data_IF_921156777860
#
_entry.id   IF_921156777860
#
_cell.length_a   1.000
_cell.length_b   1.000
_cell.length_c   1.000
_cell.angle_alpha   90.00
_cell.angle_beta   90.00
_cell.angle_gamma   90.00
#
_symmetry.space_group_name_H-M   'P 1'
#
loop_
_entity.id
_entity.type
_entity.pdbx_description
1 polymer ?
#
# COMPACT_ATOMS: atom_id res chain seq x y z
N UNK A 1 18.23 -45.28 20.94
CA UNK A 1 18.87 -46.38 19.90
C UNK A 1 19.15 -47.72 20.98
N UNK A 2 20.42 -47.80 21.88
CA UNK A 2 21.38 -48.45 22.19
C UNK A 2 20.31 -49.56 23.35
N UNK A 3 19.35 -48.93 23.85
CA UNK A 3 18.20 -50.15 24.61
C UNK A 3 17.45 -50.96 23.63
N UNK A 4 16.98 -50.16 22.52
CA UNK A 4 16.21 -50.94 21.74
C UNK A 4 17.03 -51.84 20.88
N UNK A 5 18.16 -51.79 20.35
CA UNK A 5 19.68 -52.73 20.36
C UNK A 5 19.64 -54.08 21.10
N UNK A 6 19.67 -53.63 22.08
CA UNK A 6 19.81 -54.06 23.56
C UNK A 6 18.78 -55.15 23.70
N UNK A 7 17.49 -54.88 23.60
CA UNK A 7 16.53 -55.63 23.66
C UNK A 7 16.50 -56.54 22.51
N UNK A 8 16.55 -56.19 21.13
CA UNK A 8 16.13 -57.14 20.07
C UNK A 8 17.40 -58.33 20.01
N UNK A 9 18.79 -57.91 20.69
CA UNK A 9 20.14 -58.95 20.66
C UNK A 9 18.83 -60.10 22.23
N UNK A 10 18.53 -59.54 23.00
CA UNK A 10 18.12 -60.38 24.36
C UNK A 10 16.80 -61.88 23.28
N UNK A 11 16.24 -60.69 23.29
CA UNK A 11 15.27 -61.37 22.48
C UNK A 11 15.74 -62.74 21.14
N UNK A 12 16.69 -62.20 20.90
CA UNK A 12 17.25 -63.07 19.88
C UNK A 12 16.79 -62.90 18.08
N UNK A 13 16.49 -61.46 17.83
CA UNK A 13 16.05 -60.98 16.60
C UNK A 13 17.23 -60.96 15.57
N UNK A 14 17.05 -60.97 14.88
CA UNK A 14 18.21 -61.01 13.78
C UNK A 14 17.89 -59.45 12.71
N UNK A 15 16.85 -58.81 12.98
CA UNK A 15 16.59 -57.69 12.52
C UNK A 15 16.01 -56.71 13.60
N UNK A 16 16.09 -55.94 13.60
CA UNK A 16 15.91 -54.46 14.92
C UNK A 16 15.47 -53.44 14.10
N UNK A 17 14.25 -53.60 14.41
CA UNK A 17 13.68 -52.11 13.48
C UNK A 17 13.41 -50.96 14.71
N UNK A 18 14.20 -49.86 14.48
CA UNK A 18 14.40 -48.78 15.25
C UNK A 18 13.29 -47.69 15.20
N UNK A 19 12.59 -47.70 14.15
CA UNK A 19 11.69 -47.10 13.98
C UNK A 19 10.29 -47.64 14.69
N UNK A 20 10.24 -48.65 14.60
CA UNK A 20 9.07 -49.40 15.53
C UNK A 20 9.35 -49.51 16.87
N UNK A 21 10.92 -49.72 17.23
CA UNK A 21 11.15 -49.67 18.62
C UNK A 21 11.08 -47.94 19.17
N UNK A 22 10.56 -47.11 18.27
CA UNK A 22 10.35 -45.61 18.81
C UNK A 22 11.86 -45.24 19.42
N UNK A 23 12.90 -45.50 18.78
CA UNK A 23 14.55 -45.05 19.11
C UNK A 23 14.57 -44.02 18.72
N UNK A 24 14.14 -43.35 17.65
CA UNK A 24 14.15 -41.74 17.37
C UNK A 24 13.86 -40.60 17.52
N UNK A 25 14.54 -40.05 18.31
CA UNK A 25 13.65 -38.79 18.72
C UNK A 25 12.75 -37.99 17.26
N UNK A 26 11.50 -38.19 17.33
CA UNK A 26 10.51 -37.71 16.75
C UNK A 26 10.59 -35.70 16.24
N UNK A 27 10.24 -35.26 14.92
CA UNK A 27 10.76 -34.17 15.23
C UNK A 27 9.07 -33.72 15.38
N UNK A 28 9.58 -32.50 16.05
CA UNK A 28 8.30 -31.80 16.72
C UNK A 28 7.35 -31.06 15.74
N UNK A 29 8.07 -31.03 14.52
CA UNK A 29 7.54 -30.48 13.16
C UNK A 29 7.81 -31.01 12.67
N UNK A 30 6.76 -31.77 11.80
CA UNK A 30 6.38 -32.96 10.55
C UNK A 30 5.85 -31.92 9.32
N UNK A 31 6.48 -32.42 8.28
CA UNK A 31 5.86 -31.63 7.08
C UNK A 31 4.27 -31.83 6.60
N UNK A 32 3.40 -32.44 7.19
CA UNK A 32 2.02 -31.96 7.83
C UNK A 32 1.53 -31.97 8.60
N UNK A 33 2.24 -30.68 9.16
CA UNK A 33 1.90 -29.83 10.52
C UNK A 33 0.81 -28.79 10.26
N UNK A 34 -0.60 -29.13 10.13
CA UNK A 34 -1.92 -27.90 9.77
C UNK A 34 -2.07 -26.80 10.20
N UNK A 35 -0.93 -26.60 11.38
CA UNK A 35 -1.17 -25.01 12.09
C UNK A 35 0.42 -24.32 11.40
N UNK A 36 1.05 -25.01 11.03
CA UNK A 36 2.03 -23.92 10.26
C UNK A 36 1.65 -23.89 9.03
N UNK A 37 1.31 -25.25 8.32
CA UNK A 37 0.75 -25.01 6.74
C UNK A 37 -0.40 -23.80 6.73
N UNK A 38 -1.57 -23.88 7.71
CA UNK A 38 -2.49 -22.72 8.10
C UNK A 38 -2.27 -21.04 7.54
N UNK A 39 -0.49 -21.46 8.95
CA UNK A 39 0.23 -20.02 8.69
C UNK A 39 0.62 -19.35 7.40
N UNK A 40 1.46 -20.56 6.60
CA UNK A 40 2.11 -20.08 5.72
C UNK A 40 1.29 -19.51 4.92
N UNK A 41 -0.42 -20.33 4.50
CA UNK A 41 -1.32 -19.63 3.60
C UNK A 41 -1.82 -18.50 3.86
N UNK A 42 -2.10 -18.24 5.09
CA UNK A 42 -2.80 -17.13 5.38
C UNK A 42 -1.61 -15.64 5.60
N UNK A 43 -0.18 -15.88 5.13
CA UNK A 43 0.58 -14.50 4.58
C UNK A 43 0.73 -14.66 3.40
N UNK A 44 0.72 -15.94 2.73
CA UNK A 44 1.36 -16.39 1.22
C UNK A 44 -0.33 -15.20 1.08
N UNK A 45 -1.46 -15.39 1.15
CA UNK A 45 -2.88 -14.95 0.82
C UNK A 45 -2.06 -13.04 0.58
N UNK A 46 -2.36 -12.51 2.02
CA UNK A 46 -1.88 -11.15 2.42
C UNK A 46 -0.54 -10.61 1.07
N UNK A 47 0.61 -11.72 1.33
CA UNK A 47 1.40 -11.52 0.33
C UNK A 47 1.07 -11.77 -1.47
N UNK A 48 -0.38 -11.97 -1.72
CA UNK A 48 -0.31 -12.26 -2.94
C UNK A 48 -1.31 -10.35 -3.47
N UNK A 49 -1.55 -9.89 -2.61
CA UNK A 49 -1.63 -8.54 -2.65
C UNK A 49 -0.94 -7.58 -3.58
N UNK A 50 -1.44 -7.57 -4.77
CA UNK A 50 -0.98 -6.19 -5.81
C UNK A 50 -1.89 -5.22 -6.30
N UNK A 51 -1.16 -3.88 -5.56
CA UNK A 51 -2.19 -3.19 -5.78
C UNK A 51 -1.54 -1.66 -6.40
N UNK A 52 -2.48 -1.35 -7.50
CA UNK A 52 -1.95 0.00 -8.52
C UNK A 52 -2.70 1.59 -7.84
N UNK A 53 -2.02 2.34 -7.40
CA UNK A 53 -2.83 3.42 -6.80
C UNK A 53 -2.60 4.59 -8.41
N UNK A 54 -2.92 5.25 -8.68
CA UNK A 54 -3.28 6.36 -9.59
C UNK A 54 -2.96 7.53 -9.29
N UNK A 55 -2.47 8.61 -9.56
CA UNK A 55 -2.15 9.89 -9.19
C UNK A 55 -1.94 10.88 -10.38
N UNK A 56 -2.19 10.47 -11.47
CA UNK A 56 -2.62 11.11 -12.94
C UNK A 56 -1.25 10.68 -13.84
N UNK A 57 -1.26 10.92 -14.78
CA UNK A 57 -0.41 10.62 -15.71
C UNK A 57 1.23 10.52 -15.33
N UNK A 58 1.45 9.12 -15.74
CA UNK A 58 2.77 8.87 -15.28
C UNK A 58 3.07 9.05 -13.88
N UNK A 59 2.00 8.74 -13.11
CA UNK A 59 2.32 8.83 -11.69
C UNK A 59 1.46 7.74 -11.10
N UNK A 60 1.93 6.61 -11.40
CA UNK A 60 1.27 5.37 -10.55
C UNK A 60 2.34 4.47 -9.69
N UNK A 61 1.76 4.34 -8.79
CA UNK A 61 2.48 3.11 -7.43
C UNK A 61 1.73 1.96 -7.74
N UNK A 62 2.89 1.31 -7.35
CA UNK A 62 2.94 -0.16 -7.26
C UNK A 62 2.63 -0.77 -5.81
N UNK A 63 2.02 -0.90 -4.83
CA UNK A 63 2.37 -2.39 -3.87
C UNK A 63 2.19 -3.36 -4.27
N UNK A 64 3.27 -4.29 -3.68
CA UNK A 64 2.80 -5.44 -4.10
C UNK A 64 4.05 -6.56 -3.40
N UNK A 65 4.28 -7.70 -3.53
CA UNK A 65 5.00 -8.89 -2.73
C UNK A 65 6.33 -8.03 -2.10
N UNK A 66 6.96 -7.51 -3.09
CA UNK A 66 8.40 -7.19 -3.28
C UNK A 66 8.84 -6.02 -1.69
N UNK A 67 7.40 -5.03 -1.36
CA UNK A 67 7.79 -4.22 -0.53
C UNK A 67 7.04 -4.88 0.74
N UNK A 68 5.56 -5.64 0.18
CA UNK A 68 4.84 -6.18 1.71
C UNK A 68 5.91 -7.37 2.39
N UNK A 69 6.57 -7.93 1.83
CA UNK A 69 7.14 -9.47 2.34
C UNK A 69 8.50 -8.22 3.79
N UNK A 70 8.73 -6.89 3.92
CA UNK A 70 9.20 -6.10 4.41
C UNK A 70 8.84 -5.87 5.81
N UNK A 71 6.94 -6.19 5.35
CA UNK A 71 6.31 -5.56 6.84
C UNK A 71 5.30 -6.35 7.36
N UNK A 72 5.57 -7.39 7.16
CA UNK A 72 5.72 -8.88 7.74
C UNK A 72 6.49 -8.97 9.16
N UNK A 73 5.62 -9.13 10.11
CA UNK A 73 5.91 -9.19 11.65
C UNK A 73 5.40 -10.15 11.95
N UNK A 74 6.20 -11.00 13.38
CA UNK A 74 5.25 -12.24 14.33
C UNK A 74 4.84 -11.31 15.25
N UNK A 75 3.88 -11.90 15.65
CA UNK A 75 3.06 -11.25 16.67
C UNK A 75 3.47 -12.56 17.67
N UNK A 76 3.06 -11.98 18.93
CA UNK A 76 3.52 -12.74 20.47
C UNK A 76 3.02 -14.23 20.26
N UNK A 77 1.90 -14.44 20.16
CA UNK A 77 1.63 -15.67 19.46
C UNK A 77 1.79 -16.61 18.79
N UNK A 78 3.10 -15.68 17.91
CA UNK A 78 3.47 -17.13 17.11
C UNK A 78 2.89 -16.88 15.66
N UNK A 79 1.67 -16.23 15.89
CA UNK A 79 1.17 -16.08 14.38
C UNK A 79 1.57 -14.83 13.74
N UNK A 80 1.71 -14.53 12.05
CA UNK A 80 2.29 -13.60 10.86
C UNK A 80 1.20 -12.52 11.10
N UNK A 81 1.75 -11.61 10.99
CA UNK A 81 0.72 -10.28 10.37
C UNK A 81 1.21 -8.98 9.70
N UNK A 82 0.99 -8.41 9.41
CA UNK A 82 1.23 -7.43 8.39
C UNK A 82 1.39 -5.76 9.48
N UNK A 83 2.19 -5.18 9.06
CA UNK A 83 3.07 -4.33 10.37
C UNK A 83 1.91 -3.49 10.07
N UNK A 84 0.84 -2.34 10.61
CA UNK A 84 -0.06 -1.26 10.65
C UNK A 84 0.91 -0.13 10.37
N UNK A 85 1.81 -0.29 11.20
CA UNK A 85 3.11 1.24 11.33
C UNK A 85 3.29 1.45 9.96
N UNK A 86 3.94 0.36 9.23
CA UNK A 86 4.51 0.56 8.21
C UNK A 86 3.45 0.93 7.25
N UNK A 87 2.18 0.04 6.92
CA UNK A 87 0.98 1.14 6.18
C UNK A 87 1.10 2.31 6.37
N UNK A 88 0.92 2.52 7.59
CA UNK A 88 0.88 4.15 7.93
C UNK A 88 1.80 5.06 7.47
N UNK A 89 2.90 4.46 7.56
CA UNK A 89 4.26 5.28 7.69
C UNK A 89 4.43 5.61 5.30
N UNK A 90 3.52 3.78 4.66
CA UNK A 90 3.39 3.96 3.43
C UNK A 90 2.44 5.11 2.91
N UNK A 91 1.69 5.51 3.72
CA UNK A 91 0.43 6.42 3.02
C UNK A 91 0.79 7.98 3.16
N UNK A 92 1.26 7.98 4.58
CA UNK A 92 1.76 9.18 5.03
C UNK A 92 3.38 9.26 3.74
N UNK A 93 3.74 8.74 3.52
CA UNK A 93 4.83 9.26 1.97
C UNK A 93 3.88 8.76 1.07
N UNK A 94 2.76 9.03 0.72
CA UNK A 94 2.45 8.85 -0.72
C UNK A 94 1.68 10.44 -0.44
N UNK A 95 1.10 10.95 0.42
CA UNK A 95 0.47 11.97 0.77
C UNK A 95 1.49 12.96 0.57
N UNK A 96 2.71 12.78 1.40
CA UNK A 96 3.70 14.16 1.23
C UNK A 96 4.25 13.87 -0.52
N UNK A 97 4.27 12.68 -1.13
CA UNK A 97 5.07 12.84 -2.68
C UNK A 97 3.72 13.59 -3.07
N UNK A 98 2.71 13.15 -2.38
CA UNK A 98 0.85 13.28 -3.78
C UNK A 98 0.31 14.31 -3.75
N UNK A 99 0.23 15.17 -2.41
CA UNK A 99 -1.10 16.27 -1.61
C UNK A 99 -0.06 17.56 -2.37
N UNK A 100 -0.90 18.10 -2.69
CA UNK A 100 -1.09 19.52 -3.61
C UNK A 100 -1.58 21.17 -2.71
N UNK A 101 -2.97 20.31 -1.37
CA UNK A 101 -3.33 21.43 -1.03
C UNK A 101 -2.00 22.04 0.07
N UNK A 102 -2.03 23.20 0.30
CA UNK A 102 -0.74 24.20 0.45
C UNK A 102 0.83 24.16 0.08
N UNK A 103 0.45 23.70 -1.51
CA UNK A 103 1.45 24.08 -1.98
C UNK A 103 1.71 25.68 -2.71
N UNK A 104 2.16 26.30 -3.80
CA UNK A 104 2.79 27.22 -4.34
C UNK A 104 2.66 26.43 -5.94
N UNK A 105 1.80 27.27 -6.19
CA UNK A 105 2.03 27.14 -7.80
C UNK A 105 1.90 28.40 -8.79
N UNK A 106 2.87 27.86 -10.12
CA UNK A 106 2.91 28.97 -10.66
C UNK A 106 1.30 28.97 -11.85
N UNK A 107 1.35 29.90 -12.11
CA UNK A 107 -0.21 30.55 -13.21
C UNK A 107 0.57 30.93 -14.06
N UNK A 108 0.22 30.92 -15.63
CA UNK A 108 0.48 32.31 -16.44
C UNK A 108 -0.98 33.25 -16.91
N UNK A 109 -1.49 34.04 -16.39
CA UNK A 109 -2.21 34.86 -16.80
C UNK A 109 -2.63 35.27 -18.06
N UNK A 110 -3.99 36.21 -18.25
CA UNK A 110 -4.39 36.03 -19.58
C UNK A 110 -3.37 37.47 -20.19
N UNK A 111 -3.21 38.05 -19.58
CA UNK A 111 -2.09 38.68 -20.23
C UNK A 111 -0.39 38.41 -20.53
N UNK A 112 -0.43 37.34 -19.90
CA UNK A 112 0.94 36.71 -20.45
C UNK A 112 2.05 36.42 -19.14
N UNK A 113 1.56 37.22 -18.21
CA UNK A 113 2.29 37.37 -16.99
C UNK A 113 2.68 35.91 -16.30
N UNK A 114 3.64 35.73 -15.78
CA UNK A 114 3.51 34.55 -14.55
C UNK A 114 3.62 34.87 -13.45
N UNK A 115 2.57 34.16 -12.39
CA UNK A 115 2.35 34.91 -11.01
C UNK A 115 2.28 33.87 -10.38
N UNK A 116 2.86 33.56 -9.07
CA UNK A 116 2.83 32.66 -7.67
C UNK A 116 1.35 32.93 -7.12
N UNK A 117 1.02 31.83 -6.97
CA UNK A 117 0.08 31.48 -6.21
C UNK A 117 0.08 31.35 -4.68
N UNK A 118 -0.08 31.91 -4.05
CA UNK A 118 -0.02 31.55 -2.52
C UNK A 118 -0.64 30.14 -1.96
N UNK A 119 0.17 29.42 -1.55
CA UNK A 119 -0.81 27.93 -0.57
C UNK A 119 -1.95 28.61 -0.09
N UNK A 120 -2.83 27.56 -0.05
CA UNK A 120 -4.51 27.40 0.41
C UNK A 120 -5.01 26.21 0.38
N UNK A 121 -5.84 26.33 0.47
CA UNK A 121 -7.04 24.61 0.74
C UNK A 121 -7.24 24.09 -0.82
N UNK A 122 -6.60 24.75 -1.70
CA UNK A 122 -7.19 23.61 -2.90
C UNK A 122 -5.86 22.94 -3.23
N UNK A 123 -6.57 22.03 -4.02
CA UNK A 123 -5.30 20.68 -4.47
C UNK A 123 -6.17 19.59 -4.12
N UNK A 124 -5.26 18.31 -4.24
CA UNK A 124 -5.28 17.07 -3.98
C UNK A 124 -4.77 17.04 -2.52
N UNK A 125 -5.63 16.22 -1.35
CA UNK A 125 -5.12 15.75 -0.26
C UNK A 125 -5.49 14.74 0.04
N UNK A 126 -4.59 13.78 0.83
CA UNK A 126 -5.38 12.12 0.99
C UNK A 126 -6.09 12.42 2.19
N UNK A 127 -6.80 11.80 2.40
CA UNK A 127 -7.28 10.89 3.70
C UNK A 127 -6.40 9.85 4.40
N UNK A 128 -5.45 10.12 4.79
CA UNK A 128 -4.57 9.11 5.36
C UNK A 128 -5.37 7.67 5.93
N UNK A 129 -5.71 8.47 7.14
CA UNK A 129 -6.47 7.47 8.00
C UNK A 129 -7.31 6.19 7.44
N UNK A 130 -8.34 7.05 6.76
CA UNK A 130 -9.64 6.37 5.59
C UNK A 130 -8.27 5.22 4.57
N UNK A 131 -7.95 5.98 3.86
CA UNK A 131 -6.93 5.48 3.11
C UNK A 131 -6.03 4.04 3.40
N UNK A 132 -5.45 4.03 4.75
CA UNK A 132 -4.59 3.48 5.34
C UNK A 132 -5.11 1.97 5.69
N UNK A 133 -6.99 2.21 6.56
CA UNK A 133 -7.47 1.24 6.45
C UNK A 133 -7.97 0.64 5.19
N UNK A 134 -8.56 0.72 4.54
CA UNK A 134 -8.50 0.28 3.16
C UNK A 134 -7.45 -0.42 2.50
N UNK A 135 -6.26 -0.19 2.80
CA UNK A 135 -5.53 -0.18 2.31
C UNK A 135 -4.57 -1.94 2.89
N UNK A 136 -4.91 -1.88 4.32
CA UNK A 136 -4.46 -2.96 5.35
C UNK A 136 -5.79 -3.99 5.10
N UNK A 137 -7.05 -3.60 4.80
CA UNK A 137 -7.91 -4.34 4.45
C UNK A 137 -8.03 -4.97 2.97
N UNK A 138 -7.09 -4.72 1.91
CA UNK A 138 -6.95 -4.91 0.68
C UNK A 138 -5.69 -5.85 0.83
N UNK A 139 -4.65 -5.16 1.25
CA UNK A 139 -3.68 -6.27 1.72
C UNK A 139 -4.40 -7.85 2.48
N UNK A 140 -5.09 -7.95 3.64
CA UNK A 140 -5.72 -9.05 4.03
C UNK A 140 -5.73 -9.84 3.59
N UNK A 141 -7.09 -9.21 2.68
CA UNK A 141 -7.69 -9.77 0.78
C UNK A 141 -7.13 -10.62 0.22
N UNK A 142 -5.76 -10.45 0.04
CA UNK A 142 -4.57 -10.66 -1.01
C UNK A 142 -5.78 -9.97 -2.48
N UNK A 143 -5.88 -8.68 -2.46
CA UNK A 143 -6.23 -8.00 -3.24
C UNK A 143 -5.91 -7.22 -4.56
N UNK A 144 -6.08 -7.92 -5.99
CA UNK A 144 -5.35 -7.59 -7.07
C UNK A 144 -5.81 -6.38 -8.11
N UNK A 145 -5.40 -5.42 -8.16
CA UNK A 145 -5.72 -4.36 -9.68
C UNK A 145 -5.77 -3.08 -8.75
N UNK A 146 -5.94 -2.25 -9.47
CA UNK A 146 -6.71 -0.99 -9.09
C UNK A 146 -7.14 -0.97 -7.75
N UNK A 147 -6.23 0.16 -6.63
CA UNK A 147 -6.84 0.80 -6.12
C UNK A 147 -6.70 2.13 -5.39
N UNK A 148 -8.25 2.33 -5.05
CA UNK A 148 -8.90 3.74 -4.96
C UNK A 148 -8.48 4.58 -3.74
N UNK A 149 -7.70 5.64 -3.87
CA UNK A 149 -7.45 6.46 -2.68
C UNK A 149 -8.56 7.00 -2.18
N UNK A 150 -8.09 7.52 -0.93
CA UNK A 150 -9.44 8.16 -0.10
C UNK A 150 -8.94 9.79 -0.38
N UNK A 151 -9.65 11.00 -0.35
CA UNK A 151 -9.19 11.80 -0.26
C UNK A 151 -10.23 13.08 0.40
N UNK A 152 -9.29 14.10 1.28
CA UNK A 152 -10.00 14.94 1.53
C UNK A 152 -10.27 16.13 1.09
N UNK A 153 -9.81 16.36 0.23
CA UNK A 153 -9.97 17.52 -0.94
C UNK A 153 -9.34 17.00 -2.23
N UNK A 154 -9.73 17.26 -3.28
CA UNK A 154 -9.88 17.03 -4.85
C UNK A 154 -9.43 18.36 -5.34
N UNK A 155 -8.88 18.26 -6.88
CA UNK A 155 -8.68 20.04 -7.59
C UNK A 155 -9.13 18.98 -8.93
N UNK A 156 -9.09 20.27 -10.24
CA UNK A 156 -10.11 19.94 -11.07
C UNK A 156 -8.95 18.80 -11.72
N UNK A 157 -7.82 18.94 -11.48
CA UNK A 157 -6.60 18.03 -12.63
C UNK A 157 -6.12 17.06 -11.76
N UNK A 158 -5.60 16.20 -12.75
CA UNK A 158 -4.01 15.54 -12.12
C UNK A 158 -2.99 15.86 -12.44
N UNK A 159 -2.91 16.52 -13.70
CA UNK A 159 -1.83 17.34 -14.21
C UNK A 159 -0.97 17.85 -13.33
N UNK A 160 -0.04 18.13 -13.69
CA UNK A 160 0.92 19.25 -12.83
C UNK A 160 0.57 20.88 -12.50
N UNK A 161 -0.44 21.17 -13.48
CA UNK A 161 -1.31 22.19 -12.91
C UNK A 161 -2.36 21.57 -12.46
N UNK A 162 -2.50 21.70 -11.83
CA UNK A 162 -3.89 21.09 -10.93
C UNK A 162 -5.61 21.88 -10.89
N UNK A 163 -4.79 23.15 -11.60
CA UNK A 163 -6.10 24.13 -11.61
C UNK A 163 -6.73 23.98 -12.90
N UNK A 164 -6.45 22.86 -13.80
CA UNK A 164 -6.79 22.78 -15.05
C UNK A 164 -6.86 23.37 -15.88
N UNK A 165 -8.09 23.55 -16.66
CA UNK A 165 -8.39 24.35 -18.03
C UNK A 165 -9.78 25.07 -17.76
N UNK A 166 -10.34 24.94 -16.90
CA UNK A 166 -11.85 25.76 -16.28
C UNK A 166 -11.73 26.12 -15.05
N UNK A 167 -11.44 27.56 -15.30
CA UNK A 167 -11.37 28.56 -13.85
C UNK A 167 -11.44 29.68 -14.13
N UNK A 168 -11.54 30.86 -13.75
CA UNK A 168 -11.92 32.24 -13.46
C UNK A 168 -10.95 32.96 -12.75
N UNK A 169 -10.45 33.71 -14.18
CA UNK A 169 -9.15 34.93 -13.36
C UNK A 169 -9.68 36.04 -13.26
N UNK A 170 -9.46 36.93 -12.44
CA UNK A 170 -9.71 38.65 -11.86
C UNK A 170 -8.59 39.41 -11.94
N UNK A 171 -8.71 40.20 -11.88
CA UNK A 171 -7.47 41.05 -12.36
C UNK A 171 -8.06 42.50 -11.35
N UNK A 172 -7.23 42.56 -10.10
CA UNK A 172 -7.93 43.62 -9.34
C UNK A 172 -7.58 45.08 -9.79
N UNK A 173 -5.93 45.00 -10.57
CA UNK A 173 -5.71 45.76 -11.19
C UNK A 173 -6.17 46.76 -12.27
N UNK A 174 -6.63 46.28 -12.66
CA UNK A 174 -7.68 46.27 -14.45
C UNK A 174 -9.05 46.05 -14.72
N UNK A 175 -9.20 46.19 -12.52
CA UNK A 175 -11.01 45.48 -12.61
C UNK A 175 -11.63 44.74 -13.62
N UNK A 176 -11.16 44.08 -14.17
CA UNK A 176 -11.40 43.02 -14.95
C UNK A 176 -11.41 41.28 -14.57
N UNK A 177 -12.58 40.48 -15.30
CA UNK A 177 -12.19 39.18 -15.13
C UNK A 177 -12.09 38.39 -16.37
N UNK A 178 -11.89 37.09 -16.38
CA UNK A 178 -12.14 36.40 -17.79
C UNK A 178 -12.40 35.17 -16.83
N UNK A 179 -13.16 34.17 -17.74
CA UNK A 179 -14.12 32.82 -17.69
C UNK A 179 -13.38 31.85 -18.77
N UNK A 180 -12.49 30.90 -18.19
CA UNK A 180 -12.63 29.77 -19.38
C UNK A 180 -13.08 28.48 -18.66
N UNK A 181 -13.52 27.82 -19.77
CA UNK A 181 -13.85 26.25 -20.05
C UNK A 181 -13.01 25.73 -20.89
N UNK A 182 -12.62 24.58 -20.58
CA UNK A 182 -12.11 23.64 -21.12
C UNK A 182 -10.85 24.23 -22.12
N UNK A 183 -10.57 25.42 -21.28
CA UNK A 183 -9.16 25.72 -21.72
C UNK A 183 -9.81 27.38 -23.42
N UNK A 184 -10.61 27.46 -23.34
CA UNK A 184 -11.22 28.71 -24.22
C UNK A 184 -12.03 29.32 -23.32
N UNK A 185 -11.58 30.82 -23.71
CA UNK A 185 -12.10 31.69 -22.88
C UNK A 185 -13.84 32.05 -23.56
N UNK A 186 -14.76 32.15 -22.47
CA UNK A 186 -16.34 31.86 -23.11
C UNK A 186 -16.86 33.19 -22.30
N UNK A 187 -16.16 34.38 -21.39
CA UNK A 187 -16.15 35.36 -20.89
C UNK A 187 -15.30 36.43 -20.47
N UNK A 188 -15.18 37.59 -20.66
CA UNK A 188 -14.46 38.80 -20.45
C UNK A 188 -15.18 40.16 -20.10
N UNK A 189 -15.26 40.70 -18.78
CA UNK A 189 -15.50 41.76 -18.71
C UNK A 189 -14.56 42.37 -17.50
#
# INVERSE_FOLDING_TARGET
VMDGIRQALVNGETVCDLDAADCYAKPQILQDNADLQAQADAINQKLSASLTMDFGTDRQEVLDKTTLKDWVVQAEDGSYAIDEAKVTEYVAGLAQKYDTVDSERSFTTTSGSTVTLTPGDYGWKIDQNSTTANLLDAINNGTQGAFEIVYLATAMSREANDIGSSYVELSLADQHFWVYVDGKQVLDS
#
